data_IF_957392699753
#
_entry.id   IF_957392699753
#
_cell.length_a   1.000
_cell.length_b   1.000
_cell.length_c   1.000
_cell.angle_alpha   90.00
_cell.angle_beta   90.00
_cell.angle_gamma   90.00
#
_symmetry.space_group_name_H-M   'P 1'
#
loop_
_entity.id
_entity.type
_entity.pdbx_description
1 polymer ?
#
# COMPACT_ATOMS: atom_id res chain seq x y z
N UNK A 1 -9.14 -16.89 -6.20
CA UNK A 1 -9.81 -16.54 -4.88
C UNK A 1 -10.44 -15.57 -4.83
N UNK A 2 -11.35 -15.69 -4.10
CA UNK A 2 -12.17 -14.11 -4.46
C UNK A 2 -11.95 -13.72 -3.17
N UNK A 3 -10.76 -12.25 -2.89
CA UNK A 3 -10.55 -11.48 -1.39
C UNK A 3 -11.84 -10.76 -1.82
N UNK A 4 -12.39 -10.21 -0.03
CA UNK A 4 -13.72 -9.63 -0.49
C UNK A 4 -13.03 -8.22 -0.47
N UNK A 5 -14.46 -7.02 -1.63
CA UNK A 5 -13.56 -5.91 -1.68
C UNK A 5 -13.20 -5.21 -0.73
N UNK A 6 -13.87 -5.75 0.69
CA UNK A 6 -14.20 -4.36 1.73
C UNK A 6 -12.07 -4.99 2.38
N UNK A 7 -11.96 -6.41 2.28
CA UNK A 7 -10.86 -6.59 2.95
C UNK A 7 -9.32 -5.69 2.35
N UNK A 8 -9.40 -5.88 0.71
CA UNK A 8 -8.60 -5.37 -0.08
C UNK A 8 -8.92 -3.62 0.17
N UNK A 9 -10.02 -3.37 0.01
CA UNK A 9 -9.72 -1.91 0.42
C UNK A 9 -9.13 -0.90 1.34
N UNK A 10 -9.86 -1.63 2.98
CA UNK A 10 -9.11 -1.51 4.10
C UNK A 10 -7.77 -1.83 4.27
N UNK A 11 -6.74 -3.04 3.45
CA UNK A 11 -5.62 -2.87 3.70
C UNK A 11 -5.06 -2.50 2.88
N UNK A 12 -5.31 -1.43 1.63
CA UNK A 12 -4.79 -0.20 0.64
C UNK A 12 -5.31 1.09 1.57
N UNK A 13 -6.05 1.50 2.27
CA UNK A 13 -6.67 2.45 3.04
C UNK A 13 -4.92 2.54 3.89
N UNK A 14 -5.24 1.49 4.75
CA UNK A 14 -4.01 1.56 5.77
C UNK A 14 -2.67 1.53 5.69
N UNK A 15 -2.27 0.79 4.02
CA UNK A 15 -1.39 0.98 3.44
C UNK A 15 -0.79 2.42 2.83
N UNK A 16 -1.51 2.99 2.31
CA UNK A 16 -1.41 4.47 1.74
C UNK A 16 -1.28 5.66 2.78
N UNK A 17 -2.10 5.26 3.97
CA UNK A 17 -1.87 5.92 5.25
C UNK A 17 -0.61 5.91 5.95
N UNK A 18 0.29 4.52 6.07
CA UNK A 18 1.67 4.18 6.36
C UNK A 18 2.15 4.92 5.91
N UNK A 19 2.24 5.33 4.18
CA UNK A 19 2.98 5.69 3.66
C UNK A 19 3.11 7.28 3.55
N UNK A 20 1.85 8.06 3.78
CA UNK A 20 1.82 9.48 4.02
C UNK A 20 2.55 9.90 5.32
N UNK A 21 2.16 9.12 6.35
CA UNK A 21 2.69 8.92 7.84
C UNK A 21 4.27 8.86 8.10
N UNK A 22 4.35 8.50 6.84
CA UNK A 22 5.93 7.80 6.93
C UNK A 22 6.57 8.16 5.47
N UNK A 23 6.14 9.11 5.03
CA UNK A 23 6.71 9.31 3.85
C UNK A 23 8.15 10.48 3.99
N UNK A 24 8.97 10.71 4.75
CA UNK A 24 10.55 11.69 4.78
C UNK A 24 11.13 10.15 5.44
N UNK A 25 10.37 8.62 6.07
CA UNK A 25 11.55 8.65 6.43
C UNK A 25 11.52 7.36 5.43
N UNK A 26 10.62 7.02 4.37
CA UNK A 26 10.17 6.44 2.69
C UNK A 26 11.22 6.52 2.08
N UNK A 27 11.66 8.36 1.91
CA UNK A 27 12.63 8.91 1.22
C UNK A 27 13.91 8.65 1.55
N UNK A 28 14.23 8.98 2.88
CA UNK A 28 15.50 8.32 3.27
C UNK A 28 15.80 6.95 3.04
N UNK A 29 15.26 6.05 3.30
CA UNK A 29 15.35 4.40 2.64
C UNK A 29 15.61 4.28 1.36
N UNK A 30 15.02 5.21 0.54
CA UNK A 30 14.92 5.50 -0.85
C UNK A 30 16.90 5.72 -1.35
N UNK A 31 17.10 7.05 -0.57
CA UNK A 31 18.40 7.60 -0.62
C UNK A 31 19.41 6.63 -0.23
N UNK A 32 19.44 6.15 0.65
CA UNK A 32 20.43 5.02 1.04
C UNK A 32 20.72 3.65 0.14
N UNK A 33 22.28 4.07 -0.15
CA UNK A 33 23.08 2.89 -1.04
C UNK A 33 22.72 1.81 -0.68
N UNK A 34 22.36 0.93 -1.72
CA UNK A 34 22.33 -0.92 -0.50
C UNK A 34 21.02 -1.07 0.15
N UNK A 35 19.99 0.03 -0.37
CA UNK A 35 19.06 -0.18 0.17
C UNK A 35 18.12 -1.30 -0.29
N UNK A 36 17.92 -2.57 0.30
CA UNK A 36 17.07 -3.89 -0.18
C UNK A 36 15.45 -3.53 -0.20
N UNK A 37 15.15 -2.58 0.32
CA UNK A 37 13.87 -2.09 1.13
C UNK A 37 13.21 -1.36 -0.09
N UNK A 38 13.95 -0.97 -0.82
CA UNK A 38 13.22 0.11 -1.92
C UNK A 38 13.56 -0.37 -3.42
N UNK A 39 12.49 -1.14 -4.20
CA UNK A 39 12.80 -1.76 -5.66
C UNK A 39 12.33 -0.67 -6.59
N UNK A 40 13.37 -0.23 -7.71
CA UNK A 40 12.98 -0.02 -8.69
C UNK A 40 12.26 -0.68 -9.87
N UNK A 41 10.79 -0.47 -10.35
CA UNK A 41 10.27 -0.92 -11.88
C UNK A 41 10.70 -0.28 -13.03
N UNK A 42 10.15 -1.43 -14.21
CA UNK A 42 10.78 -0.93 -15.12
C UNK A 42 10.42 0.30 -15.88
N UNK A 43 9.59 1.08 -15.16
CA UNK A 43 8.49 2.59 -15.14
C UNK A 43 9.41 3.60 -14.31
N UNK A 44 10.56 3.34 -14.05
CA UNK A 44 11.36 4.07 -13.19
C UNK A 44 10.30 4.22 -11.78
N UNK A 45 9.02 4.31 -11.52
CA UNK A 45 8.23 4.09 -10.38
C UNK A 45 9.30 3.09 -9.64
N UNK A 46 8.87 3.84 -8.24
CA UNK A 46 9.39 3.01 -6.77
C UNK A 46 8.35 2.27 -6.13
N UNK A 47 9.04 1.21 -5.56
CA UNK A 47 8.31 -0.01 -4.79
C UNK A 47 8.79 0.05 -3.56
N UNK A 48 8.27 -0.07 -2.23
CA UNK A 48 8.75 -0.87 -1.41
C UNK A 48 8.78 -2.13 -1.56
N UNK A 49 10.02 -3.35 -0.73
CA UNK A 49 9.95 -4.58 -1.55
C UNK A 49 8.57 -5.01 -0.65
N UNK A 50 8.22 -6.09 -1.31
CA UNK A 50 6.71 -6.88 -0.72
C UNK A 50 6.90 -7.24 -0.04
N UNK A 51 8.00 -8.43 1.04
CA UNK A 51 8.06 -8.52 2.59
C UNK A 51 7.64 -7.73 3.65
N UNK A 52 8.39 -6.37 3.05
CA UNK A 52 8.52 -4.95 3.88
C UNK A 52 6.73 -4.53 4.11
N UNK A 53 6.45 -4.55 3.03
CA UNK A 53 5.09 -4.50 2.76
C UNK A 53 3.95 -5.28 3.34
N UNK A 54 4.00 -6.52 2.93
CA UNK A 54 3.27 -7.27 4.01
C UNK A 54 3.16 -7.10 5.41
N UNK A 55 4.85 -7.14 5.44
CA UNK A 55 5.01 -7.44 7.06
C UNK A 55 4.49 -6.21 7.80
N UNK A 56 4.40 -4.53 7.43
CA UNK A 56 4.06 -3.31 7.43
C UNK A 56 2.44 -3.85 7.89
N UNK A 57 2.09 -4.49 6.53
CA UNK A 57 0.18 -4.36 6.94
C UNK A 57 -0.04 -5.18 8.32
N UNK A 58 0.78 -6.51 8.21
CA UNK A 58 0.47 -7.17 9.40
C UNK A 58 0.67 -6.92 10.66
N UNK A 59 1.45 -6.23 10.43
CA UNK A 59 1.53 -4.70 11.74
C UNK A 59 0.32 -4.19 12.64
N UNK A 60 -0.06 -3.79 11.31
CA UNK A 60 -0.79 -2.73 11.03
C UNK A 60 -2.20 -3.29 10.77
N UNK A 61 -2.50 -4.58 10.83
CA UNK A 61 -3.47 -5.48 10.96
C UNK A 61 -3.69 -6.76 11.12
N UNK A 62 -3.31 -6.99 12.50
CA UNK A 62 -3.00 -7.96 12.92
C UNK A 62 -3.93 -9.87 12.26
N UNK A 63 -5.59 -9.07 12.60
CA UNK A 63 -6.07 -10.28 11.91
C UNK A 63 -6.24 -10.41 10.12
N UNK A 64 -5.28 -9.47 9.62
CA UNK A 64 -4.87 -9.89 7.84
C UNK A 64 -3.43 -10.72 8.03
N UNK A 65 -3.31 -11.28 9.13
CA UNK A 65 -1.94 -12.10 9.09
C UNK A 65 -1.95 -13.51 8.86
N UNK A 66 -3.16 -13.72 9.46
CA UNK A 66 -3.44 -15.82 8.83
C UNK A 66 -3.79 -15.61 7.26
N UNK A 67 -4.14 -14.42 6.62
CA UNK A 67 -4.46 -14.34 5.21
C UNK A 67 -3.52 -14.10 4.58
N UNK A 68 -2.73 -13.00 4.77
CA UNK A 68 -1.37 -12.99 3.98
C UNK A 68 -0.37 -14.11 4.09
N UNK A 69 -0.31 -15.02 5.69
CA UNK A 69 0.23 -16.37 6.06
C UNK A 69 -0.28 -17.30 5.14
N UNK A 70 -1.66 -17.76 4.84
CA UNK A 70 -2.30 -18.28 4.01
C UNK A 70 -1.78 -17.85 2.41
N UNK A 71 -1.77 -17.08 1.46
CA UNK A 71 -1.29 -16.44 0.48
C UNK A 71 0.02 -16.39 0.50
N UNK A 72 0.88 -16.26 1.15
CA UNK A 72 2.21 -16.37 0.97
C UNK A 72 2.38 -18.06 0.81
N UNK A 73 1.93 -18.68 1.27
CA UNK A 73 1.93 -20.56 1.23
C UNK A 73 2.34 -20.77 0.15
N UNK A 74 1.25 -20.42 -0.71
CA UNK A 74 0.79 -20.66 -2.18
C UNK A 74 0.90 -19.87 -3.10
N UNK A 75 1.63 -18.53 -2.78
CA UNK A 75 2.18 -17.41 -3.99
C UNK A 75 3.35 -16.67 -3.75
N UNK A 76 4.18 -16.16 -4.22
CA UNK A 76 5.53 -15.55 -4.17
C UNK A 76 5.04 -13.82 -3.50
N UNK A 77 5.58 -13.49 -2.26
CA UNK A 77 5.02 -11.92 -2.14
C UNK A 77 4.77 -10.96 -3.47
N UNK A 78 5.43 -10.53 -3.94
CA UNK A 78 5.24 -10.56 -5.13
C UNK A 78 3.69 -10.45 -5.86
N UNK A 79 3.45 -11.93 -6.43
CA UNK A 79 1.96 -11.73 -6.48
C UNK A 79 1.08 -11.95 -5.54
N UNK A 80 1.25 -12.14 -4.31
CA UNK A 80 0.70 -11.29 -3.19
C UNK A 80 0.55 -9.84 -2.70
N UNK A 81 0.91 -9.14 -3.18
CA UNK A 81 1.44 -7.83 -2.96
C UNK A 81 0.55 -6.82 -4.36
N UNK A 82 0.46 -7.92 -5.30
CA UNK A 82 0.19 -7.38 -6.67
C UNK A 82 -1.49 -7.39 -6.49
N UNK A 83 -1.76 -9.25 -6.08
CA UNK A 83 -2.95 -9.31 -6.30
C UNK A 83 -4.14 -8.44 -4.93
N UNK A 84 -3.48 -8.14 -4.17
CA UNK A 84 -3.72 -7.04 -3.05
C UNK A 84 -4.13 -5.57 -3.79
N UNK A 85 -2.92 -5.27 -4.54
CA UNK A 85 -3.17 -4.24 -4.88
C UNK A 85 -2.71 -2.84 -4.67
N UNK A 86 -1.72 -3.48 -3.54
CA UNK A 86 -0.33 -2.67 -2.71
C UNK A 86 0.93 -2.06 -3.20
N UNK A 87 1.17 -2.68 -4.42
CA UNK A 87 2.46 -2.36 -4.94
C UNK A 87 2.14 -1.12 -5.75
N UNK A 88 1.75 0.02 -5.62
CA UNK A 88 2.01 1.86 -5.70
C UNK A 88 3.17 1.97 -5.11
N UNK A 89 3.56 3.37 -5.76
CA UNK A 89 4.37 4.30 -5.22
C UNK A 89 4.40 4.83 -4.68
N UNK A 90 4.76 5.08 -3.07
CA UNK A 90 4.33 5.67 -2.00
C UNK A 90 5.03 7.40 -2.13
N UNK A 91 5.83 7.50 -3.04
CA UNK A 91 6.67 8.73 -3.42
C UNK A 91 5.94 9.82 -4.20
N UNK A 92 4.92 9.14 -4.93
CA UNK A 92 4.09 9.47 -6.25
C UNK A 92 2.67 9.97 -5.72
N UNK A 93 2.85 11.59 -6.07
CA UNK A 93 1.57 12.43 -5.37
C UNK A 93 0.43 12.21 -6.32
N UNK A 94 0.77 11.91 -7.74
CA UNK A 94 -0.28 11.24 -8.61
C UNK A 94 -0.93 9.82 -8.57
N UNK A 95 -0.51 8.99 -7.63
CA UNK A 95 -0.79 7.64 -8.03
C UNK A 95 -1.67 7.25 -6.65
N UNK A 96 -2.02 8.30 -6.19
CA UNK A 96 -3.97 7.87 -4.80
C UNK A 96 -4.58 7.15 -5.91
N UNK A 97 -4.54 5.52 -5.64
CA UNK A 97 -5.57 5.20 -6.79
C UNK A 97 -7.34 5.71 -6.82
N UNK A 98 -7.33 4.95 -8.22
CA UNK A 98 -9.05 6.01 -8.47
C UNK A 98 -9.90 5.91 -7.26
N UNK A 99 -10.19 4.76 -6.66
CA UNK A 99 -11.19 4.58 -5.46
C UNK A 99 -11.01 5.12 -4.28
N UNK A 100 -9.69 6.19 -3.87
CA UNK A 100 -9.70 6.95 -3.32
C UNK A 100 -9.91 8.48 -3.32
N UNK A 101 -9.85 8.39 -4.39
CA UNK A 101 -10.00 9.83 -5.41
C UNK A 101 -11.35 11.02 -4.78
N UNK A 102 -12.86 9.75 -4.99
CA UNK A 102 -14.16 9.82 -4.55
C UNK A 102 -14.04 10.63 -2.99
N UNK A 103 -13.57 10.10 -1.94
CA UNK A 103 -13.38 10.46 -0.64
C UNK A 103 -13.40 12.13 -0.61
N UNK A 104 -12.25 12.48 -1.24
CA UNK A 104 -11.73 13.76 -0.95
C UNK A 104 -13.03 15.15 -1.61
N UNK A 105 -13.55 14.50 -2.74
CA UNK A 105 -14.53 15.61 -3.46
C UNK A 105 -15.64 15.39 -2.56
N UNK A 106 -16.43 14.97 -1.85
CA UNK A 106 -17.78 14.66 -0.95
C UNK A 106 -17.59 15.37 0.18
N UNK A 107 -16.96 16.44 0.72
CA UNK A 107 -16.60 17.33 2.04
C UNK A 107 -16.59 18.81 1.58
N UNK A 108 -17.71 19.56 0.86
CA UNK A 108 -17.80 20.74 1.12
C UNK A 108 -19.12 20.83 0.66
N UNK A 109 -19.69 22.00 0.77
CA UNK A 109 -21.57 22.29 0.96
C UNK A 109 -22.81 21.41 1.26
N UNK A 110 -22.79 21.82 3.01
CA UNK A 110 -23.94 21.60 3.04
C UNK A 110 -24.06 22.49 4.83
N UNK A 111 -23.98 23.81 4.35
CA UNK A 111 -24.38 25.26 5.56
C UNK A 111 -24.99 26.55 4.90
N UNK A 112 -26.13 26.26 4.78
CA UNK A 112 -26.67 27.82 4.00
C UNK A 112 -28.42 27.44 4.54
N UNK A 113 -29.16 27.57 5.53
CA UNK A 113 -30.41 27.92 6.29
C UNK A 113 -30.19 28.97 6.73
#
# INVERSE_FOLDING_TARGET
MNISNNIKTTLKEQWLGFCKKNAASIKELNELENSSVVIKLQDDSLRLNSLFILGTIAGLNPESFELITLLLKLNSPDLVVKALELDFDPLATSNIPAFLRRRESGSSSESEL
#
